data_IF_835434611947
#
_entry.id   IF_835434611947
#
_cell.length_a   1.000
_cell.length_b   1.000
_cell.length_c   1.000
_cell.angle_alpha   90.00
_cell.angle_beta   90.00
_cell.angle_gamma   90.00
#
_symmetry.space_group_name_H-M   'P 1'
#
loop_
_entity.id
_entity.type
_entity.pdbx_description
1 polymer ?
#
# COMPACT_ATOMS: atom_id res chain seq x y z
N UNK A 1 42.32 25.58 -11.72
CA UNK A 1 41.36 24.05 -12.12
C UNK A 1 41.31 23.49 -10.31
N UNK A 2 42.61 23.39 -9.30
CA UNK A 2 42.13 22.82 -8.07
C UNK A 2 41.46 23.58 -7.00
N UNK A 3 41.17 24.45 -7.32
CA UNK A 3 40.06 25.32 -6.23
C UNK A 3 38.90 24.91 -6.63
N UNK A 4 38.10 24.52 -7.96
CA UNK A 4 37.05 23.61 -8.59
C UNK A 4 36.98 22.38 -7.73
N UNK A 5 37.47 22.02 -7.96
CA UNK A 5 37.67 20.28 -7.60
C UNK A 5 37.39 20.04 -6.05
N UNK A 6 38.21 20.95 -5.50
CA UNK A 6 37.58 21.04 -3.91
C UNK A 6 36.29 21.37 -3.81
N UNK A 7 35.86 22.83 -4.30
CA UNK A 7 34.27 22.88 -4.62
C UNK A 7 33.28 21.79 -4.62
N UNK A 8 33.79 20.82 -5.41
CA UNK A 8 33.07 19.87 -5.90
C UNK A 8 33.13 18.54 -4.93
N UNK A 9 34.12 18.18 -4.00
CA UNK A 9 34.51 17.52 -3.61
C UNK A 9 33.19 17.70 -1.55
N UNK A 10 33.34 19.37 -1.61
CA UNK A 10 32.74 19.98 -0.46
C UNK A 10 31.59 19.89 -0.65
N UNK A 11 30.98 19.83 -2.16
CA UNK A 11 29.81 19.72 -2.40
C UNK A 11 28.90 18.47 -2.53
N UNK A 12 30.05 17.38 -2.74
CA UNK A 12 29.41 16.14 -2.78
C UNK A 12 29.52 15.34 -1.17
N UNK A 13 30.67 15.81 -0.25
CA UNK A 13 30.27 15.62 0.50
C UNK A 13 29.56 15.99 1.79
N UNK A 14 28.84 17.57 1.44
CA UNK A 14 27.69 17.84 1.91
C UNK A 14 26.48 17.18 1.60
N UNK A 15 26.29 16.44 0.58
CA UNK A 15 25.19 16.19 0.02
C UNK A 15 25.19 15.02 0.29
N UNK A 16 26.15 14.15 0.54
CA UNK A 16 25.92 12.72 1.58
C UNK A 16 26.25 12.89 2.76
N UNK A 17 25.99 13.72 3.35
CA UNK A 17 25.45 14.08 5.06
C UNK A 17 24.31 14.09 5.25
N UNK A 18 23.98 15.13 4.15
CA UNK A 18 22.52 15.64 4.01
C UNK A 18 21.48 14.32 3.91
N UNK A 19 21.66 13.45 3.14
CA UNK A 19 21.22 12.27 2.39
C UNK A 19 20.90 11.42 3.84
N UNK A 20 22.09 11.25 4.78
CA UNK A 20 22.22 10.50 5.58
C UNK A 20 21.78 10.52 6.35
N UNK A 21 21.81 11.73 7.28
CA UNK A 21 20.81 12.57 8.01
C UNK A 21 19.00 12.20 7.83
N UNK A 22 18.90 12.14 6.37
CA UNK A 22 17.54 11.49 5.64
C UNK A 22 17.15 10.13 6.81
N UNK A 23 18.21 9.53 6.52
CA UNK A 23 18.26 8.00 6.31
C UNK A 23 18.09 7.10 8.23
N UNK A 24 18.70 8.50 8.58
CA UNK A 24 18.75 8.01 10.37
C UNK A 24 17.73 8.51 10.98
N UNK A 25 17.10 9.29 10.22
CA UNK A 25 15.49 9.86 10.78
C UNK A 25 14.51 9.23 10.09
N UNK A 26 14.64 8.39 9.40
CA UNK A 26 12.95 7.29 9.05
C UNK A 26 12.98 6.13 10.52
N UNK A 27 12.26 6.79 11.65
CA UNK A 27 11.22 5.67 12.13
C UNK A 27 10.61 5.21 11.03
N UNK A 28 11.42 3.45 10.78
CA UNK A 28 11.28 2.73 10.15
C UNK A 28 10.06 1.82 10.72
N UNK A 29 9.65 2.08 12.02
CA UNK A 29 8.60 1.15 12.89
C UNK A 29 7.19 2.15 12.90
N UNK A 30 7.12 3.43 12.99
CA UNK A 30 6.17 4.10 12.45
C UNK A 30 5.72 3.91 11.06
N UNK A 31 6.51 4.12 10.25
CA UNK A 31 6.01 4.06 8.45
C UNK A 31 5.88 2.38 8.38
N UNK A 32 6.10 1.41 8.75
CA UNK A 32 6.12 0.22 8.63
C UNK A 32 4.53 0.16 9.30
N UNK A 33 4.42 0.55 10.48
CA UNK A 33 3.14 0.05 10.82
C UNK A 33 1.65 1.55 10.44
N UNK A 34 2.24 2.20 9.78
CA UNK A 34 1.66 3.72 8.52
C UNK A 34 1.06 2.41 7.42
N UNK A 35 2.23 1.95 7.16
CA UNK A 35 1.82 0.81 5.83
C UNK A 35 1.32 0.14 5.83
N UNK A 36 0.75 -1.09 6.75
CA UNK A 36 0.55 -1.47 7.52
C UNK A 36 -1.16 -1.57 7.52
N UNK A 37 -1.34 -0.18 8.16
CA UNK A 37 -2.54 0.04 8.00
C UNK A 37 -2.81 0.38 7.05
N UNK A 38 -2.65 1.27 6.22
CA UNK A 38 -3.12 1.66 4.78
C UNK A 38 -3.46 0.30 3.90
N UNK A 39 -2.09 -0.76 3.64
CA UNK A 39 -2.79 -2.10 3.37
C UNK A 39 -3.91 -2.66 4.02
N UNK A 40 -4.87 -3.11 5.12
CA UNK A 40 -5.43 -3.33 5.67
C UNK A 40 -6.76 -2.51 5.48
N UNK A 41 -6.79 -0.67 5.75
CA UNK A 41 -7.58 -0.18 5.51
C UNK A 41 -8.43 0.20 4.03
N UNK A 42 -7.49 0.58 3.20
CA UNK A 42 -7.55 1.22 1.54
C UNK A 42 -7.36 -0.34 0.82
N UNK A 43 -6.17 -0.64 0.81
CA UNK A 43 -5.77 -1.57 -0.71
C UNK A 43 -6.74 -2.89 -0.46
N UNK A 44 -6.93 -3.66 1.03
CA UNK A 44 -7.60 -4.83 0.74
C UNK A 44 -8.83 -4.87 0.42
N UNK A 45 -9.54 -3.48 0.85
CA UNK A 45 -11.00 -3.45 0.64
C UNK A 45 -11.11 -2.70 -0.85
N UNK A 46 -10.67 -2.04 -1.40
CA UNK A 46 -10.17 -1.76 -2.90
C UNK A 46 -10.38 -3.25 -3.90
N UNK A 47 -9.16 -4.04 -3.33
CA UNK A 47 -8.91 -5.37 -4.00
C UNK A 47 -10.71 -6.11 -3.95
N UNK A 48 -11.12 -6.02 -2.81
CA UNK A 48 -12.52 -7.13 -2.68
C UNK A 48 -13.59 -6.17 -3.61
N UNK A 49 -13.53 -4.79 -3.96
CA UNK A 49 -14.50 -3.92 -4.29
C UNK A 49 -13.87 -4.25 -6.06
N UNK A 50 -13.32 -4.24 -6.82
CA UNK A 50 -12.73 -5.17 -7.82
C UNK A 50 -12.86 -6.07 -8.14
N UNK A 51 -12.89 -6.93 -7.53
CA UNK A 51 -13.44 -9.03 -7.73
C UNK A 51 -14.82 -8.32 -7.52
N UNK A 52 -15.36 -7.75 -6.96
CA UNK A 52 -17.12 -7.81 -6.54
C UNK A 52 -17.41 -7.28 -8.07
N UNK A 53 -16.84 -5.94 -8.79
CA UNK A 53 -17.07 -5.27 -9.88
C UNK A 53 -16.86 -6.70 -11.06
N UNK A 54 -15.64 -7.28 -11.09
CA UNK A 54 -15.00 -8.15 -12.26
C UNK A 54 -16.54 -9.31 -12.25
N UNK A 55 -16.48 -9.79 -11.36
CA UNK A 55 -17.68 -10.71 -11.34
C UNK A 55 -19.23 -9.94 -11.54
N UNK A 56 -19.56 -8.81 -11.49
CA UNK A 56 -20.53 -8.52 -11.87
C UNK A 56 -20.91 -7.87 -13.18
N UNK A 57 -19.54 -8.10 -14.10
CA UNK A 57 -19.11 -7.74 -15.52
C UNK A 57 -19.39 -9.31 -15.97
N UNK A 58 -18.60 -9.99 -15.12
CA UNK A 58 -18.82 -11.83 -15.88
C UNK A 58 -20.42 -11.97 -15.80
N UNK A 59 -21.07 -12.15 -15.05
CA UNK A 59 -22.37 -12.14 -15.08
C UNK A 59 -23.77 -11.21 -16.08
N UNK A 60 -22.66 -10.04 -16.50
CA UNK A 60 -23.33 -9.33 -17.51
C UNK A 60 -23.22 -9.94 -19.17
N UNK A 61 -22.13 -10.29 -19.05
CA UNK A 61 -21.32 -11.43 -20.29
C UNK A 61 -21.83 -12.97 -20.45
N UNK A 62 -22.88 -13.22 -19.64
CA UNK A 62 -23.52 -14.32 -19.37
C UNK A 62 -22.42 -15.68 -19.35
N UNK A 63 -21.02 -14.54 -18.19
CA UNK A 63 -20.25 -15.77 -17.98
C UNK A 63 -20.79 -16.83 -16.80
N UNK A 64 -20.95 -15.92 -15.63
CA UNK A 64 -20.95 -16.40 -14.36
C UNK A 64 -22.67 -16.69 -14.35
N UNK A 65 -23.38 -18.20 -13.68
CA UNK A 65 -24.60 -17.67 -13.50
C UNK A 65 -24.92 -17.23 -11.63
N UNK A 66 -26.07 -16.38 -11.82
CA UNK A 66 -26.36 -15.68 -9.78
C UNK A 66 -25.94 -16.97 -9.02
N UNK A 67 -26.10 -18.26 -8.92
CA UNK A 67 -26.19 -18.96 -7.99
C UNK A 67 -24.63 -19.14 -7.51
N UNK A 68 -23.65 -19.16 -8.32
CA UNK A 68 -22.36 -19.40 -8.51
C UNK A 68 -21.73 -17.74 -7.59
N UNK A 69 -22.20 -16.89 -7.57
CA UNK A 69 -21.73 -15.45 -7.22
C UNK A 69 -21.85 -15.47 -5.75
N UNK A 70 -22.79 -16.90 -4.83
CA UNK A 70 -23.38 -16.39 -3.47
C UNK A 70 -22.00 -16.57 -2.55
N UNK A 71 -21.63 -17.44 -2.67
CA UNK A 71 -20.22 -17.63 -1.81
C UNK A 71 -19.24 -16.54 -1.89
N UNK A 72 -18.84 -16.41 -3.04
CA UNK A 72 -17.75 -15.45 -3.08
C UNK A 72 -18.37 -14.22 -2.99
N UNK A 73 -19.13 -13.64 -2.88
CA UNK A 73 -19.80 -12.46 -2.47
C UNK A 73 -19.72 -12.05 -1.24
N UNK A 74 -20.04 -13.26 -0.37
CA UNK A 74 -20.40 -13.14 1.09
C UNK A 74 -18.73 -13.50 1.88
N UNK A 75 -18.18 -14.11 0.77
CA UNK A 75 -16.33 -14.63 1.12
C UNK A 75 -15.56 -12.64 1.32
N UNK A 76 -15.74 -11.99 0.20
CA UNK A 76 -15.47 -11.08 -0.27
C UNK A 76 -15.46 -9.88 0.72
N UNK A 77 -17.17 -9.66 1.20
CA UNK A 77 -17.47 -8.97 2.33
C UNK A 77 -16.65 -9.34 3.32
N UNK A 78 -17.06 -10.54 3.88
CA UNK A 78 -15.98 -10.78 5.25
C UNK A 78 -14.99 -10.27 5.38
N UNK A 79 -14.18 -10.93 3.78
CA UNK A 79 -12.19 -10.39 4.04
C UNK A 79 -12.55 -8.85 4.07
N UNK A 80 -12.76 -8.37 3.50
CA UNK A 80 -12.97 -6.88 3.19
C UNK A 80 -13.34 -6.42 4.56
N UNK A 81 -14.36 -6.67 5.07
CA UNK A 81 -14.62 -6.08 7.03
C UNK A 81 -13.99 -6.21 7.70
N UNK A 82 -13.23 -7.70 7.94
CA UNK A 82 -12.28 -8.24 8.42
C UNK A 82 -10.79 -7.49 8.39
N UNK A 83 -9.87 -7.12 6.97
CA UNK A 83 -9.27 -6.12 7.07
C UNK A 83 -9.86 -5.23 7.70
N UNK A 84 -10.53 -4.20 7.15
CA UNK A 84 -11.09 -3.07 7.81
C UNK A 84 -10.92 -3.46 9.61
N UNK A 85 -11.58 -4.51 10.13
CA UNK A 85 -11.45 -3.94 11.81
C UNK A 85 -9.87 -4.60 12.21
N UNK A 86 -8.91 -5.13 11.48
CA UNK A 86 -8.20 -5.63 11.79
C UNK A 86 -6.88 -4.10 11.70
N UNK A 87 -7.18 -3.73 10.38
CA UNK A 87 -6.70 -1.86 10.69
C UNK A 87 -6.98 -0.91 11.63
N UNK A 88 -7.74 -0.96 12.04
CA UNK A 88 -8.18 -0.30 13.20
C UNK A 88 -7.94 -0.29 14.35
N UNK A 89 -7.13 -1.19 14.53
CA UNK A 89 -6.58 -2.08 15.63
C UNK A 89 -4.75 -2.04 15.47
N UNK A 90 -4.47 -1.57 14.79
CA UNK A 90 -3.09 -1.30 13.91
C UNK A 90 -2.59 0.26 14.27
N UNK A 91 -3.75 1.10 14.19
CA UNK A 91 -3.56 2.21 14.15
C UNK A 91 -3.39 2.92 16.12
#
# INVERSE_FOLDING_TARGET
MKKQIQASQVAVGLMFLLAATQAFAVDTGASGLNSAQTWMMVWVPVGCAMILVAMGVGLMAHMLKLHQLVYPVIGLIVAGSASAIVGYWIS
#
